data_IF_538586150151
#
_entry.id   IF_538586150151
#
_cell.length_a   1.000
_cell.length_b   1.000
_cell.length_c   1.000
_cell.angle_alpha   90.00
_cell.angle_beta   90.00
_cell.angle_gamma   90.00
#
_symmetry.space_group_name_H-M   'P 1'
#
loop_
_entity.id
_entity.type
_entity.pdbx_description
1 polymer ?
#
# COMPACT_ATOMS: atom_id res chain seq x y z
N UNK A 1 -3.30 -26.84 5.99
CA UNK A 1 -3.49 -26.27 4.94
C UNK A 1 -3.12 -24.71 5.11
N UNK A 2 -1.93 -24.23 4.77
CA UNK A 2 -1.70 -22.92 4.55
C UNK A 2 -2.04 -22.10 3.64
N UNK A 3 -3.31 -21.57 3.78
CA UNK A 3 -3.66 -20.67 2.67
C UNK A 3 -2.78 -19.58 3.04
N UNK A 4 -1.27 -19.46 2.31
CA UNK A 4 -0.46 -18.27 2.08
C UNK A 4 -0.86 -16.85 1.24
N UNK A 5 -1.79 -15.75 2.09
CA UNK A 5 -2.19 -15.09 1.32
C UNK A 5 -0.86 -14.37 0.25
N UNK A 6 -0.69 -14.77 -0.41
CA UNK A 6 0.20 -14.01 -1.41
C UNK A 6 -0.21 -12.23 -1.46
N UNK A 7 0.91 -11.42 -1.04
CA UNK A 7 0.77 -9.87 -0.56
C UNK A 7 1.95 -9.44 -1.24
N UNK A 8 1.85 -8.21 -1.63
CA UNK A 8 3.28 -7.28 -2.09
C UNK A 8 2.54 -5.84 -1.05
N UNK A 9 4.29 -5.53 -1.16
CA UNK A 9 3.88 -4.28 -0.25
C UNK A 9 4.53 -2.68 -0.80
N UNK A 10 3.83 -1.73 -1.45
CA UNK A 10 4.10 -0.93 -2.29
C UNK A 10 4.74 0.50 -1.40
N UNK A 11 6.17 0.98 -1.12
CA UNK A 11 6.49 2.42 -0.64
C UNK A 11 6.52 3.10 -1.59
N UNK A 12 5.75 4.01 -1.72
CA UNK A 12 5.95 5.31 -2.65
C UNK A 12 6.39 6.60 -1.49
N UNK A 13 7.69 7.01 -2.15
CA UNK A 13 7.67 8.10 -0.87
C UNK A 13 6.75 9.35 -1.56
N UNK A 14 6.50 9.97 -0.41
CA UNK A 14 6.03 11.26 -1.08
C UNK A 14 6.55 12.28 -1.76
N UNK A 15 7.72 12.37 -1.99
CA UNK A 15 8.01 13.20 -2.95
C UNK A 15 7.93 12.96 -4.22
N UNK A 16 7.62 11.91 -4.50
CA UNK A 16 7.65 11.24 -5.82
C UNK A 16 6.25 11.60 -6.62
N UNK A 17 5.32 10.90 -5.29
CA UNK A 17 3.92 11.01 -5.89
C UNK A 17 3.23 12.46 -6.40
N UNK A 18 4.05 13.34 -6.28
CA UNK A 18 3.49 14.70 -6.74
C UNK A 18 3.76 15.14 -8.15
N UNK A 19 4.19 14.24 -9.20
CA UNK A 19 4.79 14.51 -10.27
C UNK A 19 3.67 13.87 -11.86
N UNK A 20 2.20 13.50 -10.96
CA UNK A 20 1.06 13.40 -12.43
C UNK A 20 1.34 12.15 -12.69
N UNK A 21 2.32 11.54 -11.89
CA UNK A 21 2.28 9.48 -12.42
C UNK A 21 1.94 8.76 -11.34
N UNK A 22 1.69 9.52 -9.97
CA UNK A 22 1.04 8.70 -9.08
C UNK A 22 -0.33 7.68 -9.22
N UNK A 23 -1.55 8.00 -10.13
CA UNK A 23 -1.78 6.74 -10.64
C UNK A 23 -1.11 6.18 -11.71
N UNK A 24 -0.81 5.97 -12.64
CA UNK A 24 0.62 5.04 -13.74
C UNK A 24 0.97 4.51 -12.69
N UNK A 25 2.13 4.96 -11.62
CA UNK A 25 2.81 4.05 -10.65
C UNK A 25 2.04 2.83 -10.00
N UNK A 26 0.67 3.27 -9.35
CA UNK A 26 -0.61 2.95 -8.90
C UNK A 26 -0.82 1.43 -9.49
N UNK A 27 -0.91 1.75 -10.84
CA UNK A 27 -1.56 0.59 -11.85
C UNK A 27 -0.37 -0.34 -11.91
N UNK A 28 0.86 0.22 -12.19
CA UNK A 28 1.82 -0.67 -12.93
C UNK A 28 2.39 -1.46 -11.77
N UNK A 29 2.18 -1.15 -10.88
CA UNK A 29 2.09 -2.04 -8.85
C UNK A 29 1.48 -3.02 -9.16
N UNK A 30 0.16 -2.64 -9.33
CA UNK A 30 -1.41 -3.85 -9.70
C UNK A 30 -0.88 -4.71 -9.66
N UNK A 31 -0.62 -4.25 -11.74
CA UNK A 31 -0.34 -5.36 -12.66
C UNK A 31 0.76 -5.96 -12.68
N UNK A 32 1.95 -5.53 -12.47
CA UNK A 32 3.36 -6.34 -11.58
C UNK A 32 2.22 -7.09 -10.45
N UNK A 33 1.82 -7.20 -9.42
CA UNK A 33 1.24 -7.61 -8.20
C UNK A 33 0.40 -8.83 -9.04
N UNK A 34 -0.49 -8.37 -9.81
CA UNK A 34 -1.29 -9.71 -10.49
C UNK A 34 -0.22 -10.71 -11.50
N UNK A 35 0.36 -10.15 -12.10
CA UNK A 35 2.03 -11.03 -13.51
C UNK A 35 2.58 -11.91 -12.22
N UNK A 36 2.63 -11.69 -10.13
CA UNK A 36 3.50 -12.48 -9.66
C UNK A 36 2.54 -13.35 -8.84
N UNK A 37 1.03 -13.35 -9.22
CA UNK A 37 -0.01 -13.89 -8.75
C UNK A 37 -0.52 -13.75 -7.09
N UNK A 38 -0.03 -12.30 -7.00
CA UNK A 38 -0.60 -12.08 -5.58
C UNK A 38 -1.86 -11.19 -5.92
N UNK A 39 -3.07 -11.61 -4.98
CA UNK A 39 -4.37 -11.16 -4.34
C UNK A 39 -4.47 -9.61 -3.54
N UNK A 40 -3.50 -9.61 -3.34
CA UNK A 40 -3.45 -8.17 -2.33
C UNK A 40 -2.39 -7.41 -2.93
N UNK A 41 -2.42 -6.10 -2.46
CA UNK A 41 -1.26 -5.22 -2.32
C UNK A 41 -1.40 -4.07 -1.25
N UNK A 42 -0.51 -3.67 -0.45
CA UNK A 42 -0.44 -3.13 0.52
C UNK A 42 0.58 -1.43 0.30
N UNK A 43 0.25 -0.61 1.33
CA UNK A 43 0.52 0.68 1.13
C UNK A 43 0.94 1.04 2.51
N UNK A 44 1.74 1.95 3.02
CA UNK A 44 1.67 2.79 4.26
C UNK A 44 1.39 4.59 3.92
N UNK A 45 0.82 5.35 4.10
CA UNK A 45 0.38 7.04 3.69
C UNK A 45 0.26 7.73 5.16
N UNK A 46 0.36 8.67 5.16
CA UNK A 46 -0.49 9.87 6.14
C UNK A 46 -1.28 9.84 5.98
N UNK A 47 -2.40 9.81 7.05
CA UNK A 47 -3.54 10.02 6.72
C UNK A 47 -3.96 11.36 6.93
N UNK A 48 -3.39 12.09 7.60
CA UNK A 48 -3.93 13.41 7.70
C UNK A 48 -3.21 14.54 6.55
N UNK A 49 -2.95 13.90 5.53
CA UNK A 49 -2.44 14.64 4.56
C UNK A 49 -3.83 14.56 3.26
N UNK A 50 -4.63 15.50 3.27
CA UNK A 50 -5.83 15.46 2.53
C UNK A 50 -6.12 15.06 1.40
N UNK A 51 -5.16 14.90 0.22
CA UNK A 51 -4.95 14.94 -0.91
C UNK A 51 -4.89 13.10 -0.53
N UNK A 52 -4.12 12.40 0.29
CA UNK A 52 -3.60 11.18 0.14
C UNK A 52 -4.76 10.30 0.16
N UNK A 53 -6.02 10.27 0.97
CA UNK A 53 -7.02 9.14 1.10
C UNK A 53 -7.60 9.32 -0.21
N UNK A 54 -8.43 10.39 -0.11
CA UNK A 54 -9.29 10.41 -1.65
C UNK A 54 -8.43 10.03 -2.96
N UNK A 55 -7.18 9.94 -3.17
CA UNK A 55 -6.16 9.74 -3.81
C UNK A 55 -6.40 7.81 -3.89
N UNK A 56 -5.74 7.63 -2.96
CA UNK A 56 -5.75 5.58 -2.94
C UNK A 56 -7.24 5.23 -2.69
N UNK A 57 -8.15 6.32 -2.45
CA UNK A 57 -9.67 5.39 -2.24
C UNK A 57 -10.00 5.28 -3.55
N UNK A 58 -9.66 6.62 -4.61
CA UNK A 58 -10.17 6.58 -5.92
C UNK A 58 -9.66 5.45 -6.63
N UNK A 59 -8.57 4.94 -6.34
CA UNK A 59 -7.51 3.47 -6.42
C UNK A 59 -7.53 2.37 -5.94
N UNK A 60 -9.09 2.46 -5.04
CA UNK A 60 -9.39 1.00 -4.83
C UNK A 60 -8.87 0.56 -3.63
N UNK A 61 -8.16 2.01 -3.13
CA UNK A 61 -7.91 0.89 -1.36
C UNK A 61 -8.82 1.48 -0.48
N UNK A 62 -8.29 0.49 0.47
CA UNK A 62 -9.24 0.43 1.84
C UNK A 62 -8.46 0.78 2.86
N UNK A 63 -8.82 1.87 4.07
CA UNK A 63 -7.68 1.47 5.41
C UNK A 63 -7.81 0.11 6.34
N UNK A 64 -7.03 -0.35 6.72
CA UNK A 64 -7.24 -1.65 7.38
C UNK A 64 -5.61 -2.05 8.08
N UNK A 65 -5.97 -2.41 9.21
CA UNK A 65 -5.24 -2.66 10.20
C UNK A 65 -3.90 -3.47 9.78
N UNK A 66 -2.77 -3.36 10.33
CA UNK A 66 -1.49 -4.32 10.06
C UNK A 66 -1.90 -6.01 10.26
N UNK A 67 -2.35 -6.46 9.01
CA UNK A 67 -3.11 -8.26 9.30
C UNK A 67 -1.73 -9.01 9.51
N UNK A 68 -0.56 -8.34 8.78
CA UNK A 68 0.59 -9.47 8.66
C UNK A 68 1.85 -9.32 9.27
N UNK A 69 2.84 -10.64 9.90
CA UNK A 69 3.78 -9.72 10.22
C UNK A 69 4.63 -9.05 9.36
N UNK A 70 4.91 -9.14 8.45
CA UNK A 70 5.21 -8.38 7.62
C UNK A 70 5.07 -6.68 7.39
N UNK A 71 3.47 -6.58 7.89
CA UNK A 71 2.64 -5.28 7.92
C UNK A 71 3.38 -4.84 9.35
N UNK A 72 3.67 -5.79 10.11
CA UNK A 72 3.88 -5.03 11.69
C UNK A 72 5.12 -4.51 11.78
N UNK A 73 6.12 -5.58 11.17
CA UNK A 73 7.59 -5.00 10.81
C UNK A 73 7.92 -3.56 10.24
N UNK A 74 7.04 -3.83 9.41
CA UNK A 74 7.05 -2.23 8.72
C UNK A 74 6.27 -1.19 9.85
N UNK A 75 5.78 -1.31 10.12
CA UNK A 75 5.33 -0.68 11.55
C UNK A 75 6.50 -0.42 12.21
N UNK A 76 7.18 -0.85 13.19
CA UNK A 76 8.37 -1.31 13.47
C UNK A 76 9.57 -0.39 13.18
N UNK A 77 9.67 -0.63 11.80
CA UNK A 77 10.43 0.02 11.11
C UNK A 77 10.00 1.74 10.78
N UNK A 78 9.34 2.10 10.69
CA UNK A 78 8.64 3.49 10.40
C UNK A 78 8.71 4.30 11.92
N UNK A 79 8.32 4.07 12.89
CA UNK A 79 8.90 4.12 14.19
C UNK A 79 9.98 4.45 14.18
N UNK A 80 10.55 3.31 14.41
CA UNK A 80 12.63 3.34 14.63
C UNK A 80 12.86 4.86 13.51
N UNK A 81 12.67 4.75 12.33
CA UNK A 81 12.96 6.14 11.52
C UNK A 81 11.94 7.40 11.83
N UNK A 82 10.79 7.24 12.94
CA UNK A 82 10.49 8.42 13.72
C UNK A 82 9.22 9.03 12.51
N UNK A 83 9.04 8.30 11.20
CA UNK A 83 8.36 8.58 10.51
C UNK A 83 7.02 9.34 11.05
N UNK A 84 6.37 8.53 12.34
CA UNK A 84 5.33 8.71 12.95
C UNK A 84 4.97 10.26 13.19
N UNK A 85 6.32 11.23 13.63
CA UNK A 85 6.16 11.94 14.33
C UNK A 85 5.66 13.37 13.24
N UNK A 86 5.22 13.12 12.10
CA UNK A 86 5.30 13.98 10.88
C UNK A 86 3.46 13.54 10.61
N UNK A 87 3.25 12.46 11.22
CA UNK A 87 1.13 12.50 11.46
C UNK A 87 1.31 10.77 11.38
N UNK A 88 -0.44 10.57 11.46
CA UNK A 88 -0.90 9.49 11.63
C UNK A 88 -0.28 8.59 10.33
N UNK A 89 0.46 7.52 10.40
CA UNK A 89 0.83 6.49 9.53
C UNK A 89 -0.52 5.46 9.75
N UNK A 90 -1.27 5.55 8.27
CA UNK A 90 -1.91 4.44 7.81
C UNK A 90 -1.74 3.14 7.00
N UNK A 91 -2.20 1.80 7.49
CA UNK A 91 -1.50 0.95 6.19
C UNK A 91 -2.98 1.13 5.27
N UNK A 92 -3.18 1.21 3.98
CA UNK A 92 -4.37 0.87 2.96
C UNK A 92 -3.65 -0.08 1.58
N UNK A 93 -5.14 -1.27 1.53
CA UNK A 93 -4.73 -2.78 1.41
C UNK A 93 -5.74 -1.90 -0.25
N UNK A 94 -5.37 -2.77 -1.29
CA UNK A 94 -6.60 -2.94 -2.52
C UNK A 94 -6.45 -4.36 -3.08
N UNK A 95 -7.41 -5.03 -3.70
CA UNK A 95 -7.37 -6.21 -3.89
C UNK A 95 -6.81 -6.29 -4.94
N UNK A 96 -6.31 -6.75 -5.89
CA UNK A 96 -5.85 -7.10 -7.48
C UNK A 96 -6.57 -8.51 -7.85
N UNK A 97 -7.12 -8.58 -8.63
CA UNK A 97 -7.57 -9.50 -9.50
C UNK A 97 -6.80 -10.85 -10.00
N UNK A 98 -6.33 -11.54 -9.62
CA UNK A 98 -5.53 -12.40 -10.21
C UNK A 98 -5.87 -12.37 -11.82
N UNK A 99 -5.09 -12.72 -12.74
CA UNK A 99 -4.78 -13.41 -13.91
C UNK A 99 -6.12 -14.27 -13.71
N UNK A 100 -6.97 -14.04 -14.28
CA UNK A 100 -8.19 -15.07 -15.01
C UNK A 100 -7.32 -16.86 -15.76
N UNK A 101 -7.96 -17.89 -15.60
CA UNK A 101 -7.17 -18.55 -15.84
C UNK A 101 -6.72 -19.06 -17.46
#
# INVERSE_FOLDING_TARGET
MCSGVAEHQLSVAPADARKGWGRALVEAAKIHAQKRGYHRISLRTYADVPWNAPFYASAGFVEEEPATQFHRSLVGIEGELGLDRYGRRVQMVAHVEAPGP
#
